data_IF_949713852861
#
_entry.id   IF_949713852861
#
_cell.length_a   1.000
_cell.length_b   1.000
_cell.length_c   1.000
_cell.angle_alpha   90.00
_cell.angle_beta   90.00
_cell.angle_gamma   90.00
#
_symmetry.space_group_name_H-M   'P 1'
#
loop_
_entity.id
_entity.type
_entity.pdbx_description
1 polymer ?
#
# COMPACT_ATOMS: atom_id res chain seq x y z
N UNK A 1 -19.06 -31.40 26.40
CA UNK A 1 -20.50 -31.79 25.06
C UNK A 1 -20.27 -30.34 25.31
N UNK A 2 -20.13 -29.82 23.63
CA UNK A 2 -21.33 -29.32 22.92
C UNK A 2 -22.01 -28.19 22.82
N UNK A 3 -22.32 -27.40 21.60
CA UNK A 3 -22.49 -27.08 20.73
C UNK A 3 -21.70 -25.79 19.95
N UNK A 4 -21.24 -25.83 19.18
CA UNK A 4 -21.43 -25.40 17.36
C UNK A 4 -22.25 -24.42 17.69
N UNK A 5 -21.83 -23.12 17.22
CA UNK A 5 -22.16 -21.81 17.07
C UNK A 5 -22.69 -21.71 15.64
N UNK A 6 -23.76 -21.51 15.57
CA UNK A 6 -24.72 -21.37 13.97
C UNK A 6 -24.09 -21.11 13.30
N UNK A 7 -24.47 -21.69 11.58
CA UNK A 7 -24.55 -21.04 10.22
C UNK A 7 -25.51 -20.04 9.99
N UNK A 8 -24.70 -19.37 9.64
CA UNK A 8 -25.44 -18.03 9.17
C UNK A 8 -25.63 -17.84 7.60
N UNK A 9 -26.55 -18.27 7.29
CA UNK A 9 -26.97 -19.01 5.61
C UNK A 9 -27.02 -17.73 4.99
N UNK A 10 -26.99 -18.04 3.95
CA UNK A 10 -28.08 -17.68 2.36
C UNK A 10 -28.21 -16.09 1.82
N UNK A 11 -27.62 -15.80 0.90
CA UNK A 11 -28.02 -15.56 -0.34
C UNK A 11 -28.88 -14.29 -0.68
N UNK A 12 -28.24 -13.21 -0.53
CA UNK A 12 -29.31 -12.09 -0.87
C UNK A 12 -28.45 -11.59 -2.37
N UNK A 13 -29.76 -11.08 -3.60
CA UNK A 13 -29.55 -10.47 -4.84
C UNK A 13 -29.22 -11.14 -5.89
N UNK A 14 -30.30 -11.65 -6.46
CA UNK A 14 -30.50 -11.67 -8.43
C UNK A 14 -31.27 -10.42 -8.57
N UNK A 15 -30.76 -9.74 -8.92
CA UNK A 15 -32.07 -8.54 -10.03
C UNK A 15 -31.10 -8.35 -11.69
N UNK A 16 -31.58 -8.79 -12.78
CA UNK A 16 -31.24 -8.60 -14.20
C UNK A 16 -31.34 -6.59 -14.40
N UNK A 17 -31.08 -6.45 -15.22
CA UNK A 17 -31.35 -5.17 -16.25
C UNK A 17 -30.60 -5.22 -17.13
N UNK A 18 -30.81 -5.33 -18.29
CA UNK A 18 -30.56 -5.15 -19.71
C UNK A 18 -30.42 -3.34 -19.91
N UNK A 19 -30.06 -3.10 -20.76
CA UNK A 19 -30.07 -1.66 -21.27
C UNK A 19 -28.98 -0.88 -22.33
N UNK A 20 -29.23 -1.73 -23.42
CA UNK A 20 -28.43 -0.82 -24.59
C UNK A 20 -28.80 0.82 -24.85
N UNK A 21 -27.77 1.27 -25.13
CA UNK A 21 -28.31 2.77 -25.82
C UNK A 21 -27.12 3.04 -26.60
N UNK A 22 -27.16 2.94 -28.13
CA UNK A 22 -26.64 3.92 -29.15
C UNK A 22 -26.70 5.18 -29.46
N UNK A 23 -25.72 5.59 -29.07
CA UNK A 23 -25.60 7.10 -29.41
C UNK A 23 -24.37 7.73 -29.27
N UNK A 24 -23.96 7.65 -30.93
CA UNK A 24 -22.98 8.56 -31.39
C UNK A 24 -22.57 10.03 -31.32
N UNK A 25 -22.03 10.60 -31.74
CA UNK A 25 -21.43 11.58 -32.34
C UNK A 25 -19.80 12.20 -32.13
N UNK A 26 -19.11 12.13 -33.14
CA UNK A 26 -18.09 13.09 -34.35
C UNK A 26 -17.74 14.12 -33.10
N UNK A 27 -16.72 14.65 -32.37
CA UNK A 27 -16.47 15.99 -32.92
C UNK A 27 -15.06 16.47 -32.84
N UNK A 28 -14.62 17.01 -33.43
CA UNK A 28 -13.05 17.33 -34.59
C UNK A 28 -12.73 18.01 -33.32
N UNK A 29 -10.83 17.69 -33.09
CA UNK A 29 -10.20 18.68 -32.67
C UNK A 29 -9.76 19.98 -32.84
N UNK A 30 -10.15 20.80 -31.85
CA UNK A 30 -9.88 22.20 -31.96
C UNK A 30 -7.94 22.35 -32.09
N UNK A 31 -7.55 23.24 -33.06
CA UNK A 31 -6.52 23.71 -33.70
C UNK A 31 -5.42 23.71 -32.26
N UNK A 32 -4.18 23.36 -32.63
CA UNK A 32 -2.92 23.48 -31.92
C UNK A 32 -2.57 25.42 -31.79
N UNK A 33 -2.93 25.72 -30.59
CA UNK A 33 -2.22 27.10 -30.56
C UNK A 33 -0.64 27.20 -29.87
N UNK A 34 0.42 27.45 -30.40
CA UNK A 34 1.76 27.19 -29.69
C UNK A 34 1.93 28.87 -28.66
N UNK A 35 2.17 28.84 -28.22
CA UNK A 35 2.89 29.93 -27.34
C UNK A 35 4.37 29.67 -27.31
N UNK A 36 5.31 30.29 -28.06
CA UNK A 36 6.74 30.37 -27.62
C UNK A 36 7.10 31.27 -27.03
N UNK A 37 7.38 30.69 -25.85
CA UNK A 37 8.11 31.76 -24.91
C UNK A 37 9.36 31.13 -24.53
N UNK A 38 10.78 31.13 -24.32
CA UNK A 38 12.10 31.36 -24.42
C UNK A 38 12.41 30.24 -22.72
N UNK A 39 13.33 28.99 -22.80
CA UNK A 39 14.08 29.35 -22.03
C UNK A 39 14.26 30.05 -20.36
N UNK A 40 14.30 29.31 -19.07
CA UNK A 40 14.96 29.12 -18.54
C UNK A 40 15.25 27.80 -17.60
N UNK A 41 16.07 27.07 -17.85
CA UNK A 41 15.53 25.24 -16.85
C UNK A 41 15.83 25.94 -15.30
N UNK A 42 15.15 26.78 -14.51
CA UNK A 42 15.00 26.73 -13.63
C UNK A 42 15.06 25.12 -12.57
N UNK A 43 15.39 25.23 -11.79
CA UNK A 43 15.97 23.67 -10.92
C UNK A 43 15.25 23.53 -9.78
N UNK A 44 13.91 23.30 -10.83
CA UNK A 44 12.55 22.78 -9.80
C UNK A 44 12.77 21.45 -10.51
N UNK A 45 12.67 21.19 -11.38
CA UNK A 45 12.40 19.63 -12.42
C UNK A 45 13.49 18.54 -12.23
N UNK A 46 14.57 18.98 -11.50
CA UNK A 46 15.83 17.95 -10.46
C UNK A 46 14.80 17.43 -9.62
N UNK A 47 13.92 18.25 -8.86
CA UNK A 47 13.46 17.84 -7.22
C UNK A 47 12.42 16.66 -7.72
N UNK A 48 11.42 17.20 -9.12
CA UNK A 48 10.00 16.38 -9.53
C UNK A 48 10.81 14.51 -10.08
N UNK A 49 12.03 14.70 -10.46
CA UNK A 49 12.81 13.63 -10.88
C UNK A 49 13.41 12.90 -10.26
N UNK A 50 13.98 13.67 -8.99
CA UNK A 50 14.69 12.30 -7.85
C UNK A 50 13.59 11.79 -7.01
N UNK A 51 12.44 12.25 -6.98
CA UNK A 51 10.97 11.78 -6.22
C UNK A 51 10.20 10.26 -6.84
N UNK A 52 11.28 10.29 -8.28
CA UNK A 52 10.57 9.32 -8.96
C UNK A 52 11.18 7.83 -8.57
N UNK A 53 12.79 8.49 -8.32
CA UNK A 53 13.85 7.04 -8.70
C UNK A 53 14.22 6.56 -6.71
N UNK A 54 13.39 7.59 -6.01
CA UNK A 54 13.41 6.82 -4.44
C UNK A 54 12.46 5.76 -4.36
N UNK A 55 11.92 5.44 -5.38
CA UNK A 55 11.05 4.48 -6.51
C UNK A 55 10.27 2.96 -5.57
N UNK A 56 10.20 3.49 -4.37
CA UNK A 56 9.69 2.30 -3.02
C UNK A 56 10.73 1.69 -2.53
N UNK A 57 11.83 2.49 -1.97
CA UNK A 57 12.93 2.18 -1.09
C UNK A 57 12.63 1.10 0.36
N UNK A 58 11.27 1.09 0.31
CA UNK A 58 10.67 0.08 0.84
C UNK A 58 10.43 -1.31 0.47
N UNK A 59 10.08 -1.36 -0.25
CA UNK A 59 10.25 -3.10 -1.53
C UNK A 59 11.50 -3.53 -1.49
N UNK A 60 10.90 -5.32 -1.36
CA UNK A 60 12.26 -6.28 -1.38
C UNK A 60 12.79 -6.13 0.02
N UNK A 61 12.87 -5.64 0.88
CA UNK A 61 13.41 -5.26 2.07
C UNK A 61 12.95 -6.23 3.15
N UNK A 62 13.63 -6.49 3.88
CA UNK A 62 12.67 -7.14 5.38
C UNK A 62 12.98 -6.02 6.36
N UNK A 63 11.59 -5.74 6.68
CA UNK A 63 11.48 -4.71 8.13
C UNK A 63 11.00 -5.46 9.26
N UNK A 64 11.74 -4.54 10.21
CA UNK A 64 11.38 -5.80 11.65
C UNK A 64 10.11 -4.01 12.10
N UNK A 65 8.99 -4.75 13.20
CA UNK A 65 8.58 -3.46 13.96
C UNK A 65 9.19 -3.64 15.07
N UNK A 66 9.48 -1.85 15.07
CA UNK A 66 10.44 -1.46 16.10
C UNK A 66 9.44 -1.31 17.66
N UNK A 67 8.33 -0.76 17.17
CA UNK A 67 7.40 -0.03 18.01
C UNK A 67 5.69 0.19 17.35
N UNK A 68 4.58 -0.53 17.83
CA UNK A 68 3.48 -0.39 16.99
C UNK A 68 2.42 -0.26 18.26
N UNK A 69 0.99 0.33 17.69
CA UNK A 69 -0.17 0.33 18.27
C UNK A 69 -1.07 -0.66 18.44
N UNK A 70 -0.86 -1.85 17.15
CA UNK A 70 -1.49 -3.30 16.65
C UNK A 70 -0.46 -4.21 16.34
N UNK A 71 1.07 -4.17 15.85
CA UNK A 71 1.65 -4.88 15.36
C UNK A 71 2.46 -5.43 16.61
N UNK A 72 2.86 -7.12 16.73
CA UNK A 72 3.89 -7.04 18.12
C UNK A 72 4.98 -6.94 17.33
N UNK A 73 5.86 -6.20 18.06
CA UNK A 73 7.78 -5.55 18.53
C UNK A 73 8.18 -7.11 17.63
N UNK A 74 8.83 -7.17 17.56
CA UNK A 74 10.21 -7.69 16.43
C UNK A 74 9.36 -8.62 15.48
N UNK A 75 7.95 -8.53 14.96
CA UNK A 75 6.92 -9.08 13.42
C UNK A 75 7.81 -8.18 12.40
N UNK A 76 8.24 -9.10 11.68
CA UNK A 76 8.61 -8.81 10.51
C UNK A 76 7.72 -8.65 9.26
N UNK A 77 7.95 -7.49 8.16
CA UNK A 77 7.02 -7.34 7.05
C UNK A 77 8.24 -6.96 5.73
N UNK A 78 7.72 -7.48 5.21
CA UNK A 78 8.45 -7.51 3.50
C UNK A 78 7.11 -7.39 2.52
N UNK A 79 7.54 -6.03 1.56
CA UNK A 79 6.72 -5.58 0.58
C UNK A 79 7.41 -6.28 -0.93
N UNK A 80 6.56 -7.24 -1.58
CA UNK A 80 6.76 -7.92 -2.72
C UNK A 80 7.10 -6.78 -3.95
N UNK A 81 8.21 -6.63 -4.92
CA UNK A 81 7.89 -5.78 -5.78
C UNK A 81 6.59 -6.41 -6.36
N UNK A 82 6.45 -7.33 -6.66
CA UNK A 82 4.56 -7.86 -7.32
C UNK A 82 3.69 -7.86 -6.66
N UNK A 83 3.53 -7.28 -5.43
CA UNK A 83 2.32 -7.10 -5.00
C UNK A 83 2.08 -8.11 -3.34
N UNK A 84 2.80 -8.61 -3.65
CA UNK A 84 2.61 -9.80 -2.10
C UNK A 84 3.20 -8.66 -1.03
N UNK A 85 2.85 -8.92 0.22
CA UNK A 85 2.56 -8.72 1.58
C UNK A 85 3.08 -9.96 2.29
N UNK A 86 4.01 -10.01 3.20
CA UNK A 86 4.88 -11.27 3.75
C UNK A 86 4.59 -10.60 5.55
N UNK A 87 3.82 -10.97 6.32
CA UNK A 87 4.30 -10.89 7.61
C UNK A 87 4.49 -12.17 8.40
N UNK A 88 5.62 -12.10 9.13
CA UNK A 88 5.79 -13.42 10.26
C UNK A 88 6.45 -12.38 11.67
N UNK A 89 5.58 -13.09 12.41
CA UNK A 89 5.75 -13.38 14.25
C UNK A 89 6.86 -14.36 14.48
N UNK A 90 7.63 -14.44 15.42
CA UNK A 90 8.84 -15.40 15.69
C UNK A 90 7.84 -15.99 16.07
N UNK A 91 6.52 -16.65 16.98
CA UNK A 91 5.95 -17.35 17.68
C UNK A 91 4.29 -18.20 16.31
N UNK A 92 4.34 -17.63 15.22
CA UNK A 92 2.92 -18.55 14.56
C UNK A 92 3.80 -18.10 13.35
N UNK A 93 2.81 -19.03 12.42
CA UNK A 93 3.13 -19.18 11.12
C UNK A 93 3.16 -17.75 10.31
N UNK A 94 4.18 -17.35 9.66
CA UNK A 94 3.78 -16.37 8.21
C UNK A 94 2.37 -16.54 7.79
N UNK A 95 2.14 -15.18 7.55
CA UNK A 95 0.85 -14.61 6.81
C UNK A 95 1.29 -14.07 5.97
N UNK A 96 0.00 -13.94 4.81
CA UNK A 96 0.43 -13.44 3.55
C UNK A 96 -0.99 -12.48 3.20
N UNK A 97 -0.51 -11.08 2.13
CA UNK A 97 -1.49 -10.14 2.10
C UNK A 97 -1.09 -9.83 0.60
N UNK A 98 -1.49 -8.86 0.28
CA UNK A 98 -1.09 -8.03 -1.06
C UNK A 98 -0.68 -6.67 -0.97
N UNK A 99 -0.20 -6.23 -1.56
CA UNK A 99 -0.49 -4.56 -1.18
C UNK A 99 0.22 -4.03 -3.12
N UNK A 100 -0.66 -2.45 -2.60
CA UNK A 100 -0.27 -1.57 -4.12
C UNK A 100 -0.32 -0.10 -3.52
N UNK A 101 1.02 0.47 -3.98
CA UNK A 101 1.12 2.08 -4.15
C UNK A 101 0.77 2.68 -5.39
N UNK A 102 -0.20 3.50 -5.41
CA UNK A 102 -0.34 4.15 -6.96
C UNK A 102 -1.08 5.58 -6.37
N UNK A 103 -0.61 6.42 -7.10
CA UNK A 103 -0.98 7.82 -6.76
C UNK A 103 -0.54 8.81 -5.66
N UNK A 104 0.60 8.21 -4.56
CA UNK A 104 1.03 8.31 -3.77
C UNK A 104 0.37 7.84 -2.43
N UNK A 105 -0.44 6.60 -2.64
CA UNK A 105 -1.30 6.19 -2.10
C UNK A 105 -0.75 4.65 -1.17
N UNK A 106 -0.27 4.30 -0.30
CA UNK A 106 -0.34 2.98 -0.06
C UNK A 106 -1.80 1.67 0.72
N UNK A 107 -1.93 0.39 -0.31
CA UNK A 107 -3.29 0.15 0.58
C UNK A 107 -2.27 -1.38 0.55
N UNK A 108 -2.48 -1.58 2.26
CA UNK A 108 -2.35 -2.91 2.43
C UNK A 108 -3.37 -3.71 2.67
N UNK A 109 -3.96 -5.11 1.78
CA UNK A 109 -4.80 -6.07 2.00
C UNK A 109 -4.25 -7.31 3.21
N UNK A 110 -4.82 -7.15 4.44
CA UNK A 110 -4.13 -8.25 5.78
C UNK A 110 -5.35 -8.94 5.71
N UNK A 111 -5.38 -10.04 5.84
CA UNK A 111 -6.66 -11.01 5.74
C UNK A 111 -7.53 -11.33 5.13
N UNK A 112 -7.52 -10.31 3.33
CA UNK A 112 -8.84 -9.80 2.84
C UNK A 112 -9.35 -8.73 3.37
N UNK A 113 -9.01 -8.05 3.95
CA UNK A 113 -9.19 -6.39 4.40
C UNK A 113 -8.19 -5.81 3.84
N UNK A 114 -8.94 -4.59 2.83
CA UNK A 114 -7.93 -3.66 2.38
C UNK A 114 -7.89 -2.39 3.79
N UNK A 115 -6.95 -1.81 4.05
CA UNK A 115 -6.43 -1.09 5.17
C UNK A 115 -5.40 0.42 3.87
N UNK A 116 -6.19 1.33 3.99
CA UNK A 116 -5.27 2.81 3.38
C UNK A 116 -4.29 3.16 4.48
N UNK A 117 -3.04 2.99 4.10
CA UNK A 117 -2.03 3.06 4.93
C UNK A 117 -1.23 4.56 4.29
N UNK A 118 -0.99 5.37 5.15
CA UNK A 118 -0.22 6.74 5.19
C UNK A 118 1.17 6.55 5.39
N UNK A 119 2.24 6.74 4.56
CA UNK A 119 3.62 6.70 4.51
C UNK A 119 4.22 8.08 5.31
N UNK A 120 4.19 8.20 6.90
CA UNK A 120 4.71 8.78 7.85
C UNK A 120 5.42 9.12 7.77
N UNK A 121 6.79 8.38 7.62
CA UNK A 121 8.46 8.54 7.17
C UNK A 121 8.74 7.30 6.56
N UNK A 122 9.64 7.61 5.55
CA UNK A 122 10.76 6.86 4.77
C UNK A 122 11.57 7.01 4.67
N UNK A 123 12.98 6.18 4.97
CA UNK A 123 14.39 6.58 4.55
C UNK A 123 15.35 5.09 4.62
N UNK A 124 16.01 5.02 4.83
CA UNK A 124 16.96 3.70 4.73
C UNK A 124 16.95 3.41 6.04
N UNK A 125 16.76 3.74 7.40
CA UNK A 125 16.85 3.22 8.71
C UNK A 125 15.43 2.93 9.34
N UNK A 126 13.94 3.89 8.36
CA UNK A 126 12.87 4.05 9.30
C UNK A 126 11.74 4.22 8.00
N UNK A 127 10.91 3.00 8.32
CA UNK A 127 9.32 3.15 7.63
C UNK A 127 8.53 3.00 8.53
N UNK A 128 7.72 4.55 8.68
CA UNK A 128 6.67 4.53 9.54
C UNK A 128 5.49 4.63 8.63
N UNK A 129 4.74 3.95 9.08
CA UNK A 129 3.60 3.82 8.19
C UNK A 129 2.24 3.79 9.54
N UNK A 130 0.98 4.80 8.85
CA UNK A 130 0.03 4.65 9.11
C UNK A 130 -1.80 4.09 8.55
N UNK A 131 -1.66 2.40 9.21
CA UNK A 131 -3.10 2.17 9.28
C UNK A 131 -4.53 2.83 9.26
N UNK A 132 -5.17 3.31 8.41
CA UNK A 132 -6.85 3.57 8.67
C UNK A 132 -7.81 2.34 9.07
N UNK A 133 -7.69 1.41 9.82
CA UNK A 133 -9.08 0.80 10.36
C UNK A 133 -9.76 1.12 10.20
N UNK A 134 -11.35 -0.01 10.61
CA UNK A 134 -12.50 0.50 11.11
C UNK A 134 -12.54 1.00 12.14
N UNK A 135 -12.05 0.26 12.79
CA UNK A 135 -11.61 0.56 15.16
C UNK A 135 -10.59 1.05 15.08
N UNK A 136 -10.39 2.10 14.41
CA UNK A 136 -9.13 3.24 15.11
C UNK A 136 -7.88 2.88 14.08
N UNK A 137 -6.81 3.97 13.89
CA UNK A 137 -5.82 4.10 13.24
C UNK A 137 -4.45 3.26 13.80
N UNK A 138 -3.67 2.16 13.30
CA UNK A 138 -2.65 1.46 13.69
C UNK A 138 -1.80 2.32 12.93
N UNK A 139 -0.52 2.81 14.29
CA UNK A 139 0.38 3.27 13.56
C UNK A 139 1.77 2.39 13.75
N UNK A 140 2.56 1.57 13.03
CA UNK A 140 3.99 1.05 12.66
C UNK A 140 4.92 1.69 12.76
N UNK A 141 6.24 1.48 13.35
CA UNK A 141 7.80 2.19 13.23
C UNK A 141 8.35 0.58 12.82
N UNK A 142 9.13 0.71 11.68
CA UNK A 142 9.77 0.07 11.19
C UNK A 142 10.91 0.03 10.59
N UNK A 143 12.16 -1.00 11.20
CA UNK A 143 13.65 -0.32 11.23
C UNK A 143 13.93 -1.83 10.07
N UNK A 144 15.19 -1.76 9.35
CA UNK A 144 15.88 -2.85 8.66
C UNK A 144 16.03 -4.01 9.58
N UNK A 145 15.66 -5.23 9.37
CA UNK A 145 15.88 -6.10 10.24
C UNK A 145 17.35 -6.83 10.64
N UNK A 146 18.39 -6.42 8.86
CA UNK A 146 19.43 -6.57 9.56
C UNK A 146 20.76 -6.02 10.57
N UNK A 147 20.18 -5.09 11.05
CA UNK A 147 20.68 -4.37 12.59
C UNK A 147 20.60 -5.65 13.75
N UNK A 148 20.70 -6.66 13.48
CA UNK A 148 21.05 -7.72 14.39
C UNK A 148 22.03 -8.67 14.25
N UNK A 149 23.21 -8.40 13.58
CA UNK A 149 24.21 -9.39 14.16
C UNK A 149 24.12 -9.63 15.86
N UNK A 150 24.06 -11.03 15.72
CA UNK A 150 24.34 -11.94 17.54
C UNK A 150 25.61 -10.96 18.17
N UNK A 151 25.37 -10.56 18.96
CA UNK A 151 26.87 -10.55 20.15
C UNK A 151 27.64 -11.88 20.13
N UNK A 152 28.80 -12.09 19.45
CA UNK A 152 29.99 -12.50 19.36
C UNK A 152 29.94 -12.87 20.36
#
# INVERSE_FOLDING_TARGET
MAKQFTKILRDVALVMMAGLLLSGCTQQPPTIERPTVASSPTATERRVEDAKDSALSFVNKVWRVRESSGAAPGQLYVFLSEGTLVMASPNSKPAFGTWKYEGGALTMVEEGIPYKTDILKLSKDEFRIRSNNPGGAVEITLVPAEELSPPK
#
